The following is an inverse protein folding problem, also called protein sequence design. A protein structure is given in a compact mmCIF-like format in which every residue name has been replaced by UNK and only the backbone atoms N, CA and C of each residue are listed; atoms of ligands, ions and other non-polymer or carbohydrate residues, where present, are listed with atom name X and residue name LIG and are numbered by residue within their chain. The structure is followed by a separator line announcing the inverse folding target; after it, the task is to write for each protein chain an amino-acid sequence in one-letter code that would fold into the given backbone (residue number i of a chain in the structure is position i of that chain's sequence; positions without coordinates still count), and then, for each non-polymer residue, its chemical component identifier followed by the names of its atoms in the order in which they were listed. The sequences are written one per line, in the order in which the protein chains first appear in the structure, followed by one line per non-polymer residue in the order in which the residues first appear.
data_IF_920913011430
#
_entry.id   IF_920913011430
#
_cell.length_a   1.000
_cell.length_b   1.000
_cell.length_c   1.000
_cell.angle_alpha   90.00
_cell.angle_beta   90.00
_cell.angle_gamma   90.00
#
_symmetry.space_group_name_H-M   'P 1'
#
loop_
_entity.id
_entity.type
_entity.pdbx_description
1 polymer ?
#
# COMPACT_ATOMS: atom_id res chain seq x y z
N UNK A 1 2.77 -47.73 12.90
CA UNK A 1 2.52 -46.71 11.37
C UNK A 1 3.16 -45.35 11.45
N UNK A 2 3.67 -45.28 10.31
CA UNK A 2 5.14 -44.50 9.77
C UNK A 2 4.17 -42.70 9.90
N UNK A 3 5.15 -42.14 10.41
CA UNK A 3 4.23 -40.61 10.29
C UNK A 3 4.57 -40.02 9.44
N UNK A 4 4.07 -39.71 8.27
CA UNK A 4 4.56 -38.58 6.88
C UNK A 4 4.73 -37.76 7.45
N UNK A 5 6.15 -37.30 7.37
CA UNK A 5 6.54 -35.61 7.81
C UNK A 5 5.94 -35.09 6.40
N UNK A 6 4.99 -33.86 7.29
CA UNK A 6 4.31 -32.97 5.86
C UNK A 6 5.72 -32.01 5.78
N UNK A 7 5.96 -31.62 4.44
CA UNK A 7 7.16 -31.14 3.92
C UNK A 7 7.09 -29.72 4.17
N UNK A 8 8.14 -29.59 5.02
CA UNK A 8 7.97 -27.66 5.27
C UNK A 8 7.78 -26.94 4.21
N UNK A 9 6.93 -26.46 3.84
CA UNK A 9 7.22 -25.13 2.48
C UNK A 9 7.53 -23.99 2.88
N UNK A 10 8.41 -24.00 3.52
CA UNK A 10 9.08 -23.19 3.73
C UNK A 10 10.40 -22.75 2.62
N UNK A 11 10.04 -23.06 1.25
CA UNK A 11 10.74 -23.18 0.22
C UNK A 11 10.71 -21.38 -0.11
N UNK A 12 12.08 -20.91 -0.32
CA UNK A 12 12.81 -19.50 -0.52
C UNK A 12 11.26 -19.06 -1.62
N UNK A 13 10.90 -18.07 -1.21
CA UNK A 13 9.87 -17.27 -2.44
C UNK A 13 10.76 -17.55 -3.83
N UNK A 14 10.64 -17.63 -5.17
CA UNK A 14 11.15 -17.78 -5.90
C UNK A 14 11.09 -16.17 -6.21
N UNK A 15 12.50 -15.23 -5.73
CA UNK A 15 12.28 -13.71 -6.01
C UNK A 15 11.78 -13.60 -7.61
N UNK A 16 10.83 -13.06 -7.61
CA UNK A 16 10.34 -12.34 -8.94
C UNK A 16 11.45 -11.32 -9.57
N UNK A 17 12.35 -11.35 -10.46
CA UNK A 17 13.29 -10.38 -10.96
C UNK A 17 12.31 -9.80 -12.31
N UNK A 18 11.74 -8.83 -11.74
CA UNK A 18 11.08 -7.67 -12.97
C UNK A 18 11.57 -6.67 -12.62
N UNK A 19 11.55 -5.59 -13.72
CA UNK A 19 11.99 -4.60 -13.59
C UNK A 19 10.82 -3.55 -13.26
N UNK A 20 9.25 -4.06 -12.71
CA UNK A 20 8.29 -3.59 -12.08
C UNK A 20 8.34 -3.66 -11.02
N UNK A 21 8.70 -4.78 -10.26
CA UNK A 21 9.46 -5.71 -9.25
C UNK A 21 10.63 -5.14 -8.48
N UNK A 22 10.98 -3.68 -8.04
CA UNK A 22 12.67 -3.92 -8.09
C UNK A 22 12.67 -5.00 -6.86
N UNK A 23 14.04 -5.43 -6.17
CA UNK A 23 14.61 -5.97 -5.31
C UNK A 23 14.05 -5.31 -4.40
N UNK A 24 13.43 -6.09 -3.30
CA UNK A 24 12.92 -5.19 -1.76
C UNK A 24 14.28 -5.23 -1.38
N UNK A 25 14.94 -4.21 -0.07
CA UNK A 25 16.26 -4.04 0.90
C UNK A 25 15.85 -3.04 1.66
N UNK A 26 16.53 -2.98 2.85
CA UNK A 26 16.46 -2.26 4.27
C UNK A 26 17.47 -1.36 3.81
N UNK A 27 18.43 -1.98 2.78
CA UNK A 27 19.86 -0.75 2.52
C UNK A 27 19.49 0.24 1.28
N UNK A 28 19.39 1.42 2.01
CA UNK A 28 19.45 2.68 1.32
C UNK A 28 19.80 2.72 -0.18
N UNK A 29 21.37 1.95 -0.20
CA UNK A 29 22.69 1.78 -1.30
C UNK A 29 21.56 1.01 -2.47
N UNK A 30 20.72 0.23 -2.24
CA UNK A 30 20.13 -0.27 -3.18
C UNK A 30 19.13 0.00 -3.54
N UNK A 31 18.83 1.12 -3.34
CA UNK A 31 17.34 2.13 -3.58
C UNK A 31 18.57 3.24 -4.44
N UNK A 32 18.92 3.57 -5.33
CA UNK A 32 19.83 5.04 -6.25
C UNK A 32 18.72 5.67 -6.68
N UNK A 33 19.20 7.39 -6.11
CA UNK A 33 18.00 8.29 -6.85
C UNK A 33 17.32 8.11 -8.02
N UNK A 34 16.22 8.18 -8.07
CA UNK A 34 15.71 7.60 -9.43
C UNK A 34 15.65 8.92 -10.68
N UNK A 35 16.17 8.35 -11.68
CA UNK A 35 15.69 9.36 -12.88
C UNK A 35 14.62 9.62 -13.56
N UNK A 36 13.75 8.88 -13.42
CA UNK A 36 11.95 8.83 -14.04
C UNK A 36 12.51 7.86 -15.17
N UNK A 37 13.40 7.50 -15.52
CA UNK A 37 13.64 6.61 -16.51
C UNK A 37 12.73 4.55 -15.91
N UNK A 38 13.29 4.55 -15.28
CA UNK A 38 13.16 3.29 -14.46
C UNK A 38 11.45 3.54 -14.89
N UNK A 39 10.70 1.82 -15.17
CA UNK A 39 9.37 1.57 -15.49
C UNK A 39 8.47 1.72 -14.09
N UNK A 40 9.04 1.75 -12.77
CA UNK A 40 8.25 1.93 -11.24
C UNK A 40 8.23 3.44 -11.50
N UNK A 41 8.92 4.49 -11.91
CA UNK A 41 8.73 5.93 -11.84
C UNK A 41 8.40 6.72 -12.67
N UNK A 42 8.23 6.03 -14.47
CA UNK A 42 8.21 6.52 -15.90
C UNK A 42 6.90 7.53 -15.48
N UNK A 43 5.97 7.68 -14.80
CA UNK A 43 4.91 8.10 -14.43
C UNK A 43 4.69 9.76 -13.27
N UNK A 44 6.18 9.40 -12.54
CA UNK A 44 5.47 10.11 -11.22
C UNK A 44 6.59 11.37 -11.67
N UNK A 45 5.90 12.37 -11.46
CA UNK A 45 6.64 13.97 -11.90
C UNK A 45 8.08 13.95 -11.19
N UNK A 46 9.00 13.77 -11.14
CA UNK A 46 10.39 13.55 -10.69
C UNK A 46 11.21 14.48 -10.20
N UNK A 47 10.18 16.32 -10.41
CA UNK A 47 10.71 17.43 -9.91
C UNK A 47 9.76 17.51 -8.58
N UNK A 48 8.90 16.91 -8.76
CA UNK A 48 7.85 17.50 -7.51
C UNK A 48 7.65 16.73 -6.62
N UNK A 49 8.32 15.24 -6.82
CA UNK A 49 8.66 14.13 -5.68
C UNK A 49 10.06 14.32 -4.87
N UNK A 50 11.07 15.25 -5.88
CA UNK A 50 12.15 15.32 -5.44
C UNK A 50 12.82 15.78 -3.34
N UNK A 51 11.84 16.09 -3.17
CA UNK A 51 11.71 16.62 -1.20
C UNK A 51 11.82 15.30 -0.95
N UNK A 52 10.90 14.33 -1.63
CA UNK A 52 10.78 13.02 -0.53
C UNK A 52 11.95 12.20 -1.07
N UNK A 53 12.82 12.41 -2.14
CA UNK A 53 13.91 11.28 -2.34
C UNK A 53 14.96 11.99 -1.83
N UNK A 54 15.81 12.90 -0.82
CA UNK A 54 16.65 13.21 -0.26
C UNK A 54 16.82 12.44 0.73
N UNK A 55 18.36 12.14 1.20
CA UNK A 55 18.06 11.48 2.62
C UNK A 55 18.28 12.58 3.44
N UNK A 56 17.39 12.51 4.49
CA UNK A 56 17.06 13.51 5.65
C UNK A 56 16.34 12.90 6.68
N UNK A 57 16.76 13.15 7.92
CA UNK A 57 15.88 12.92 9.13
C UNK A 57 14.74 14.20 9.28
N UNK A 58 13.99 13.00 10.36
CA UNK A 58 12.42 13.68 10.36
C UNK A 58 12.81 15.76 11.14
N UNK A 59 11.89 16.58 10.98
CA UNK A 59 12.38 18.17 11.17
C UNK A 59 11.72 18.30 12.30
N UNK A 60 11.98 17.79 13.51
CA UNK A 60 11.39 18.23 14.59
C UNK A 60 11.54 19.60 15.11
N UNK A 61 10.72 20.44 15.65
CA UNK A 61 11.58 21.51 16.78
C UNK A 61 11.01 20.98 18.06
N UNK A 62 12.15 21.85 18.54
CA UNK A 62 11.46 21.35 20.47
C UNK A 62 10.19 21.97 20.69
N UNK A 63 9.34 21.04 21.25
CA UNK A 63 7.81 21.58 21.19
C UNK A 63 6.99 21.62 20.45
N UNK A 64 7.33 21.22 19.02
CA UNK A 64 6.24 21.57 17.81
C UNK A 64 6.87 20.49 16.21
N UNK A 65 5.90 19.58 16.58
CA UNK A 65 6.63 18.00 15.71
C UNK A 65 5.98 19.05 14.33
N UNK A 66 6.34 18.09 13.33
CA UNK A 66 6.43 17.88 11.65
C UNK A 66 4.71 17.52 11.83
N UNK A 67 4.71 16.53 12.46
CA UNK A 67 3.17 15.81 12.17
C UNK A 67 2.83 15.65 13.40
N UNK A 68 1.24 15.43 14.07
CA UNK A 68 1.23 15.05 15.09
C UNK A 68 0.24 13.50 14.46
N UNK A 69 0.56 12.76 15.90
CA UNK A 69 -0.23 11.47 15.62
C UNK A 69 -0.89 11.08 17.06
N UNK A 70 -2.45 11.48 16.94
CA UNK A 70 -3.41 10.99 17.84
C UNK A 70 -4.08 9.83 17.72
N UNK A 71 -3.90 8.75 18.54
CA UNK A 71 -4.29 6.97 18.34
C UNK A 71 -5.68 7.48 19.46
N UNK A 72 -6.69 7.29 18.84
CA UNK A 72 -7.86 6.93 19.91
C UNK A 72 -8.24 5.33 20.42
N UNK A 73 -7.70 5.50 21.45
CA UNK A 73 -7.44 3.98 22.07
C UNK A 73 -9.19 3.14 22.13
N UNK A 74 -8.89 2.05 22.33
CA UNK A 74 -10.12 1.10 21.98
C UNK A 74 -9.29 -0.27 22.87
N UNK A 75 -10.63 -0.18 23.69
CA UNK A 75 -10.74 -1.45 24.14
C UNK A 75 -10.55 -2.96 23.58
N UNK A 76 -9.43 -3.90 24.17
CA UNK A 76 -9.08 -4.79 23.47
C UNK A 76 -8.55 -4.55 22.71
N UNK A 77 -7.58 -3.40 22.42
CA UNK A 77 -6.29 -3.18 21.71
C UNK A 77 -5.24 -3.36 22.43
N UNK A 78 -3.89 -3.41 21.92
CA UNK A 78 -2.69 -3.22 22.63
C UNK A 78 -2.20 -2.09 21.38
N UNK A 79 -1.73 -1.06 22.22
CA UNK A 79 -0.19 -0.48 21.04
C UNK A 79 0.32 0.15 22.12
N UNK A 80 2.06 0.02 21.12
CA UNK A 80 3.26 0.37 22.13
C UNK A 80 4.16 0.85 20.40
N UNK A 81 5.44 0.61 21.10
CA UNK A 81 6.56 1.39 19.82
C UNK A 81 7.48 0.45 19.88
N UNK A 82 7.77 0.23 18.27
CA UNK A 82 8.95 -0.76 17.70
C UNK A 82 10.06 -0.19 17.12
N UNK A 83 11.30 -0.50 18.10
CA UNK A 83 12.63 0.20 17.46
C UNK A 83 12.94 -0.51 16.45
N UNK A 84 13.65 0.14 15.11
CA UNK A 84 14.24 -0.42 14.49
C UNK A 84 15.20 -1.74 14.73
N UNK A 85 14.75 -2.79 13.68
CA UNK A 85 15.55 -4.30 14.31
C UNK A 85 14.22 -5.24 15.47
N UNK A 86 13.09 -4.74 15.79
CA UNK A 86 12.51 -5.07 17.28
C UNK A 86 10.92 -6.14 16.29
N UNK A 87 11.55 -7.51 16.56
CA UNK A 87 10.37 -7.81 15.65
C UNK A 87 8.58 -7.69 16.50
N UNK A 88 7.51 -7.32 15.78
CA UNK A 88 7.49 -7.97 14.69
C UNK A 88 7.60 -6.90 13.04
N UNK A 89 8.45 -5.83 13.32
CA UNK A 89 8.64 -4.77 12.32
C UNK A 89 9.73 -5.13 11.76
N UNK A 90 9.23 -4.60 10.38
CA UNK A 90 10.06 -5.85 8.89
C UNK A 90 10.42 -7.39 9.02
N UNK A 91 9.35 -7.79 9.36
CA UNK A 91 8.71 -9.48 9.06
C UNK A 91 7.90 -9.15 8.11
N UNK A 92 7.29 -8.09 7.58
CA UNK A 92 6.15 -8.19 6.17
C UNK A 92 6.64 -7.31 5.11
N UNK A 93 7.30 -6.14 5.72
CA UNK A 93 7.32 -5.40 5.00
C UNK A 93 8.69 -4.93 5.08
N UNK A 94 9.78 -5.31 3.58
CA UNK A 94 10.89 -5.07 3.30
C UNK A 94 10.91 -3.77 1.67
N UNK A 95 11.66 -2.44 2.26
CA UNK A 95 11.07 -1.76 1.31
C UNK A 95 11.49 -1.63 -0.09
N UNK A 96 10.34 -1.47 -1.25
CA UNK A 96 10.61 -1.83 -2.28
C UNK A 96 11.10 -0.66 -2.96
N UNK A 97 10.88 0.41 -2.52
CA UNK A 97 11.80 1.90 -3.11
C UNK A 97 12.66 2.41 -2.23
N UNK A 98 13.07 3.66 -3.07
CA UNK A 98 13.68 4.59 -2.03
C UNK A 98 12.69 5.48 -1.00
N UNK A 99 11.83 6.33 -1.58
CA UNK A 99 10.68 6.70 -0.31
C UNK A 99 10.84 5.64 0.90
N UNK A 100 9.79 4.56 0.81
CA UNK A 100 10.08 3.37 1.47
C UNK A 100 11.05 2.87 2.00
N UNK A 101 12.45 2.81 1.82
CA UNK A 101 13.64 2.54 2.26
C UNK A 101 13.77 4.02 3.38
N UNK A 102 13.84 5.24 2.82
CA UNK A 102 14.26 6.57 3.74
C UNK A 102 13.33 6.36 4.62
N UNK A 103 12.02 6.11 4.47
CA UNK A 103 10.64 5.89 5.53
C UNK A 103 11.20 5.32 7.26
N UNK A 104 11.81 3.92 6.29
CA UNK A 104 12.18 2.85 7.60
C UNK A 104 13.44 3.53 8.09
N UNK A 105 14.49 4.15 7.50
CA UNK A 105 15.49 4.79 7.64
C UNK A 105 15.65 5.95 8.72
N UNK A 106 14.95 6.26 8.48
CA UNK A 106 13.88 8.29 9.31
C UNK A 106 13.34 7.87 10.88
N UNK A 107 12.96 6.85 10.79
CA UNK A 107 11.80 6.17 12.13
C UNK A 107 12.79 5.95 12.84
N UNK A 108 12.77 6.29 14.12
CA UNK A 108 13.43 5.04 15.22
C UNK A 108 12.37 4.26 16.15
N UNK A 109 11.08 5.06 15.89
CA UNK A 109 10.45 4.40 16.98
C UNK A 109 8.21 4.16 16.03
N UNK A 110 8.64 2.60 15.74
CA UNK A 110 7.35 2.55 15.06
C UNK A 110 6.36 2.41 15.83
N UNK A 111 5.13 3.04 15.41
CA UNK A 111 3.55 2.54 16.36
C UNK A 111 3.06 0.78 15.97
N UNK A 112 3.05 0.27 16.81
CA UNK A 112 2.51 -1.31 16.81
C UNK A 112 1.29 -1.03 17.19
N UNK A 113 0.15 -1.86 16.29
CA UNK A 113 -1.58 -2.20 16.72
C UNK A 113 -1.27 -3.68 16.59
N UNK A 114 -1.61 -4.24 17.86
CA UNK A 114 -1.81 -5.98 17.83
C UNK A 114 -3.36 -6.21 18.48
N UNK A 115 -4.00 -6.59 17.53
CA UNK A 115 -5.54 -6.99 18.02
C UNK A 115 -5.53 -8.71 17.95
N UNK A 116 -5.39 -8.39 19.88
CA UNK A 116 -5.43 -10.14 20.00
C UNK A 116 -5.80 -11.38 19.47
N UNK A 117 -5.85 -12.65 19.63
CA UNK A 117 -6.58 -13.32 18.62
C UNK A 117 -7.67 -13.83 19.24
N UNK A 118 -8.82 -13.79 19.15
CA UNK A 118 -10.23 -14.66 18.91
C UNK A 118 -10.63 -13.29 19.17
N UNK A 119 -10.15 -11.79 19.59
CA UNK A 119 -10.57 -10.59 19.63
C UNK A 119 -12.11 -10.07 18.47
N UNK A 120 -12.78 -9.31 18.77
CA UNK A 120 -13.55 -9.06 17.78
C UNK A 120 -13.88 -7.45 18.56
N UNK A 121 -13.20 -6.34 17.55
CA UNK A 121 -13.53 -5.48 17.95
C UNK A 121 -14.41 -4.23 17.47
N UNK A 122 -15.20 -3.80 18.49
CA UNK A 122 -17.02 -2.88 17.81
C UNK A 122 -16.66 -2.00 16.91
N UNK A 123 -15.40 -1.57 17.88
CA UNK A 123 -15.00 0.39 17.37
C UNK A 123 -13.97 0.51 16.44
N UNK A 124 -14.09 1.48 15.48
CA UNK A 124 -12.81 1.51 14.68
C UNK A 124 -11.38 1.95 15.50
N UNK A 125 -10.36 1.51 15.07
CA UNK A 125 -9.21 1.96 15.66
C UNK A 125 -8.68 3.42 14.88
N UNK A 126 -8.67 4.45 15.22
CA UNK A 126 -8.59 5.36 14.73
C UNK A 126 -7.40 6.08 15.42
N UNK A 127 -6.44 5.84 14.08
CA UNK A 127 -5.34 7.46 14.13
C UNK A 127 -5.23 8.19 13.18
N UNK A 128 -5.74 9.56 13.94
CA UNK A 128 -5.22 11.08 13.41
C UNK A 128 -3.82 11.04 13.22
N UNK A 129 -3.29 11.76 12.10
CA UNK A 129 -1.96 11.96 11.75
C UNK A 129 -2.43 13.24 11.08
N UNK A 130 -1.73 14.19 11.25
CA UNK A 130 -2.05 15.67 11.18
C UNK A 130 -0.50 16.55 10.78
N UNK A 131 -0.44 16.82 9.61
CA UNK A 131 0.56 17.86 8.91
C UNK A 131 0.97 19.08 9.26
N UNK A 132 1.87 19.67 9.96
CA UNK A 132 1.60 21.04 10.34
C UNK A 132 2.41 22.21 9.69
N UNK A 133 3.34 21.67 8.50
CA UNK A 133 3.84 22.26 7.88
C UNK A 133 4.43 21.72 6.66
N UNK A 134 3.93 22.21 5.30
CA UNK A 134 4.79 21.64 3.56
C UNK A 134 6.25 21.39 3.39
N UNK A 135 6.95 22.75 4.40
CA UNK A 135 8.42 22.46 4.22
C UNK A 135 8.69 21.27 5.01
N UNK A 136 8.35 20.74 5.86
CA UNK A 136 8.84 20.09 6.82
C UNK A 136 8.52 18.38 6.57
N UNK A 137 9.96 17.60 6.89
CA UNK A 137 9.73 16.26 6.52
C UNK A 137 9.70 15.45 7.95
N UNK A 138 8.08 14.52 7.31
CA UNK A 138 8.20 13.42 8.74
C UNK A 138 8.57 11.64 8.05
N UNK A 139 8.87 10.79 8.77
CA UNK A 139 9.31 9.20 8.21
C UNK A 139 8.42 8.69 9.34
N UNK A 140 7.46 7.75 8.84
CA UNK A 140 7.18 6.77 9.65
C UNK A 140 6.88 5.93 9.33
N UNK A 141 6.86 4.32 10.21
CA UNK A 141 6.53 3.51 10.02
C UNK A 141 5.62 2.68 11.18
N UNK A 142 4.63 1.85 10.79
CA UNK A 142 3.43 1.58 11.23
C UNK A 142 2.65 0.50 11.21
N UNK A 143 2.79 -0.56 11.82
CA UNK A 143 3.13 -2.26 12.15
C UNK A 143 1.45 -2.84 12.99
N UNK A 144 0.84 -3.19 11.94
CA UNK A 144 -1.12 -3.91 12.55
C UNK A 144 -0.37 -5.22 12.23
N UNK A 145 -0.60 -5.79 13.60
CA UNK A 145 -0.94 -7.47 13.52
C UNK A 145 -2.63 -7.81 14.16
N UNK A 146 -3.41 -7.81 13.20
CA UNK A 146 -4.36 -8.90 13.52
C UNK A 146 -4.33 -10.56 13.87
N UNK A 147 -4.34 -10.66 14.91
CA UNK A 147 -3.80 -12.07 15.43
C UNK A 147 -4.66 -13.39 15.10
N UNK A 148 -4.40 -14.34 15.48
CA UNK A 148 -5.68 -15.17 14.15
C UNK A 148 -7.22 -15.00 15.47
N UNK A 149 -7.69 -15.17 13.93
CA UNK A 149 -9.47 -15.32 14.34
C UNK A 149 -9.54 -14.10 14.86
N UNK A 150 -8.78 -13.14 15.41
CA UNK A 150 -9.42 -11.47 15.04
C UNK A 150 -10.16 -10.96 13.75
N UNK A 151 -11.40 -10.14 14.91
CA UNK A 151 -11.79 -8.75 13.47
C UNK A 151 -11.61 -7.72 14.48
N UNK A 152 -11.34 -6.47 13.72
CA UNK A 152 -11.24 -5.21 13.18
C UNK A 152 -11.04 -4.31 12.52
N UNK A 153 -11.52 -2.95 12.65
CA UNK A 153 -11.34 -2.09 11.61
C UNK A 153 -9.96 -0.86 12.34
N UNK A 154 -9.15 -0.85 11.33
CA UNK A 154 -8.00 0.22 11.58
C UNK A 154 -8.49 1.62 10.67
N UNK A 155 -8.20 2.58 11.14
CA UNK A 155 -8.79 3.89 9.73
C UNK A 155 -7.82 4.73 10.38
N UNK A 156 -6.77 5.01 8.96
CA UNK A 156 -5.61 6.09 9.24
C UNK A 156 -6.25 7.42 8.53
N UNK A 157 -6.13 8.57 9.36
CA UNK A 157 -6.64 9.64 8.73
C UNK A 157 -5.86 10.63 8.65
N UNK A 158 -5.02 11.08 7.21
CA UNK A 158 -4.01 11.78 7.24
C UNK A 158 -4.54 13.13 6.45
N UNK A 159 -4.48 14.77 7.35
CA UNK A 159 -4.67 16.13 7.44
C UNK A 159 -3.43 16.96 7.23
N UNK A 160 -3.78 18.09 6.91
CA UNK A 160 -2.92 19.26 7.12
C UNK A 160 -1.84 19.22 6.10
N UNK A 161 -0.62 19.84 6.47
CA UNK A 161 0.25 20.21 5.50
C UNK A 161 1.81 19.25 6.01
N UNK A 162 2.51 18.43 4.97
CA UNK A 162 3.32 18.28 5.40
C UNK A 162 4.41 17.22 4.22
N UNK A 163 5.48 16.54 4.39
CA UNK A 163 6.49 15.65 3.43
C UNK A 163 6.23 14.65 4.20
N UNK A 164 5.26 13.78 4.06
CA UNK A 164 5.39 12.73 4.31
C UNK A 164 5.91 11.42 3.90
N UNK A 165 6.57 10.54 4.42
CA UNK A 165 7.06 9.42 4.02
C UNK A 165 7.34 8.18 4.62
N UNK A 166 5.56 6.98 4.56
CA UNK A 166 5.20 6.16 5.51
C UNK A 166 5.32 4.89 5.02
N UNK A 167 5.67 3.59 6.00
CA UNK A 167 5.87 2.08 5.54
C UNK A 167 4.49 2.06 6.35
N UNK A 168 3.77 1.06 6.05
CA UNK A 168 2.57 0.51 6.64
C UNK A 168 2.39 -0.98 6.50
N UNK A 169 3.07 -1.44 7.50
CA UNK A 169 3.30 -2.76 7.74
C UNK A 169 2.17 -3.77 8.29
N UNK A 170 1.40 -4.96 7.38
CA UNK A 170 -0.06 -5.27 7.73
C UNK A 170 0.22 -6.81 7.83
N UNK A 171 0.20 -8.01 8.84
CA UNK A 171 0.47 -9.13 9.20
C UNK A 171 -1.41 -9.11 9.70
N UNK A 172 -1.93 -10.09 8.89
CA UNK A 172 -3.30 -10.48 8.71
C UNK A 172 -3.22 -11.85 9.34
N UNK A 173 -3.30 -12.61 10.23
CA UNK A 173 -3.08 -14.08 10.62
C UNK A 173 -4.28 -14.68 10.05
N UNK A 174 -3.99 -16.26 10.65
CA UNK A 174 -5.06 -17.16 10.40
C UNK A 174 -6.48 -16.88 11.07
N UNK A 175 -7.25 -16.93 9.54
CA UNK A 175 -8.63 -16.64 10.29
C UNK A 175 -9.11 -15.35 10.38
N UNK A 176 -8.18 -13.94 10.59
CA UNK A 176 -8.30 -13.20 10.88
C UNK A 176 -9.07 -11.80 9.57
N UNK A 177 -10.24 -11.45 10.49
CA UNK A 177 -10.34 -10.33 9.23
C UNK A 177 -10.37 -8.86 9.91
N UNK A 178 -9.65 -8.39 8.85
CA UNK A 178 -9.23 -7.33 9.44
C UNK A 178 -9.56 -6.13 8.04
N UNK A 179 -9.78 -5.21 7.95
CA UNK A 179 -10.68 -3.38 7.41
C UNK A 179 -9.47 -2.60 8.12
N UNK A 180 -8.42 -2.59 6.93
CA UNK A 180 -7.83 -1.11 6.85
C UNK A 180 -7.99 0.23 6.04
N UNK A 181 -8.59 1.08 6.78
CA UNK A 181 -8.91 2.61 5.72
C UNK A 181 -7.67 3.45 6.13
N UNK A 182 -7.00 3.74 4.61
CA UNK A 182 -6.21 4.70 4.58
C UNK A 182 -6.98 5.81 3.83
N UNK A 183 -7.23 7.23 4.57
CA UNK A 183 -7.72 8.28 4.39
C UNK A 183 -6.83 9.22 4.23
N UNK A 184 -6.48 10.10 2.94
CA UNK A 184 -5.47 11.11 1.97
C UNK A 184 -6.19 12.39 1.93
N UNK A 185 -6.53 13.02 3.25
CA UNK A 185 -7.34 14.20 3.55
C UNK A 185 -6.15 15.40 3.63
N UNK A 186 -5.22 15.25 2.67
CA UNK A 186 -4.00 16.82 2.97
C UNK A 186 -4.59 17.95 2.46
N UNK A 187 -3.82 18.81 3.18
CA UNK A 187 -3.79 19.84 2.37
C UNK A 187 -3.16 20.33 0.96
N UNK A 188 -3.26 20.96 0.20
CA UNK A 188 -2.93 20.75 -1.56
C UNK A 188 -1.57 21.53 -1.90
N UNK A 189 -0.40 21.13 -0.54
CA UNK A 189 0.64 21.75 -0.71
C UNK A 189 1.70 20.27 -0.08
N UNK A 190 1.10 19.18 0.22
CA UNK A 190 1.32 18.19 0.83
C UNK A 190 1.97 17.08 -0.17
N UNK A 191 3.31 16.52 0.08
CA UNK A 191 3.95 15.97 -0.87
C UNK A 191 3.60 14.45 0.16
N UNK A 192 3.45 13.30 -0.42
CA UNK A 192 3.17 12.11 0.73
C UNK A 192 3.21 10.79 -0.51
N UNK A 193 4.37 10.20 -0.33
CA UNK A 193 5.07 8.63 -0.60
C UNK A 193 4.52 7.45 0.51
N UNK A 194 3.59 6.42 -0.09
CA UNK A 194 3.91 5.22 1.21
C UNK A 194 3.39 3.94 0.26
N UNK A 195 4.49 3.02 1.48
CA UNK A 195 4.27 1.85 0.82
C UNK A 195 3.23 0.40 1.96
N UNK A 196 2.30 0.22 1.26
CA UNK A 196 1.48 -0.38 2.49
C UNK A 196 1.58 -2.27 1.94
N UNK A 197 2.17 -2.86 2.86
CA UNK A 197 2.23 -4.44 2.54
C UNK A 197 1.43 -4.85 3.36
N UNK A 198 0.82 -5.98 2.88
CA UNK A 198 0.21 -6.90 3.79
C UNK A 198 0.38 -8.54 3.08
N UNK A 199 0.31 -9.27 4.61
CA UNK A 199 0.46 -10.60 4.40
C UNK A 199 -0.61 -11.06 5.06
N UNK A 200 -1.53 -12.04 4.25
CA UNK A 200 -2.93 -12.46 4.29
C UNK A 200 -2.73 -14.22 4.84
N UNK A 201 -2.83 -14.38 6.19
CA UNK A 201 -2.95 -15.99 6.18
C UNK A 201 -4.01 -16.87 6.11
N UNK A 202 -3.82 -18.17 6.78
CA UNK A 202 -5.23 -18.95 6.15
C UNK A 202 -6.27 -18.54 6.27
N UNK A 203 -7.14 -18.98 5.43
CA UNK A 203 -8.53 -18.39 5.52
C UNK A 203 -8.90 -17.12 6.37
N UNK A 204 -8.07 -16.12 5.95
CA UNK A 204 -8.21 -14.67 6.53
C UNK A 204 -8.47 -13.83 5.18
N UNK A 205 -9.40 -12.74 5.62
CA UNK A 205 -9.96 -11.66 4.62
C UNK A 205 -9.03 -10.31 5.20
N UNK A 206 -8.52 -9.41 4.59
CA UNK A 206 -8.15 -8.12 4.21
C UNK A 206 -8.63 -7.47 3.23
N UNK A 207 -9.71 -6.57 4.41
CA UNK A 207 -9.85 -5.24 3.11
C UNK A 207 -9.23 -4.25 3.37
N UNK A 208 -8.79 -3.42 2.40
CA UNK A 208 -8.32 -2.64 2.20
C UNK A 208 -8.71 -1.28 1.41
N UNK A 209 -8.64 0.05 1.74
CA UNK A 209 -10.24 1.08 1.22
C UNK A 209 -8.85 2.26 1.27
N UNK A 210 -9.06 2.75 0.05
CA UNK A 210 -7.70 3.80 0.01
C UNK A 210 -8.53 4.93 -0.58
N UNK A 211 -8.18 5.93 0.05
CA UNK A 211 -9.15 6.98 0.16
C UNK A 211 -8.28 8.17 -0.38
N UNK A 212 -8.17 8.84 -1.50
CA UNK A 212 -7.19 10.38 -1.85
C UNK A 212 -8.04 11.38 -2.18
N UNK A 213 -8.13 12.74 -1.25
CA UNK A 213 -8.52 13.72 -1.87
C UNK A 213 -8.08 14.68 -2.35
N UNK A 214 -6.66 15.02 -1.28
CA UNK A 214 -5.78 15.84 -1.27
C UNK A 214 -4.17 15.48 -1.23
N UNK A 215 -3.50 16.68 -1.44
CA UNK A 215 -1.87 16.58 -1.11
C UNK A 215 -1.85 16.85 -2.90
N UNK A 216 -0.48 17.71 -2.95
CA UNK A 216 -0.05 18.25 -4.02
C UNK A 216 0.71 17.14 -5.08
N UNK A 217 1.32 16.12 -4.54
CA UNK A 217 1.70 14.83 -4.81
C UNK A 217 1.31 13.71 -4.09
N UNK A 218 0.54 12.49 -3.77
CA UNK A 218 -0.24 11.45 -3.23
C UNK A 218 0.77 10.48 -4.09
N UNK A 219 1.55 9.70 -3.71
CA UNK A 219 1.83 8.02 -4.65
C UNK A 219 2.12 7.02 -3.87
N UNK A 220 1.33 6.11 -3.56
CA UNK A 220 0.95 5.16 -2.64
C UNK A 220 1.33 3.63 -3.28
N UNK A 221 2.07 3.12 -3.08
CA UNK A 221 2.28 1.61 -3.20
C UNK A 221 1.11 0.95 -2.24
N UNK A 222 0.65 -0.33 -3.23
CA UNK A 222 -0.09 -1.42 -2.04
C UNK A 222 0.36 -2.51 -2.90
N UNK A 223 1.10 -3.49 -1.56
CA UNK A 223 1.70 -5.13 -1.58
C UNK A 223 0.64 -5.87 -1.09
N UNK A 224 0.01 -7.03 -1.27
CA UNK A 224 -0.52 -8.04 -0.95
C UNK A 224 0.04 -9.56 -1.21
N UNK A 225 0.94 -10.25 -0.25
CA UNK A 225 1.02 -11.54 -0.63
C UNK A 225 0.36 -12.19 0.47
N UNK A 226 0.32 -14.00 0.48
CA UNK A 226 -0.59 -15.01 1.07
C UNK A 226 0.15 -15.78 2.02
N UNK A 227 0.02 -16.18 3.01
CA UNK A 227 0.76 -16.80 3.98
C UNK A 227 0.48 -17.92 4.43
N UNK A 228 -1.13 -18.59 3.14
CA UNK A 228 -1.68 -19.89 3.24
C UNK A 228 -2.43 -19.54 2.36
N UNK A 229 -3.37 -21.25 2.15
CA UNK A 229 -4.01 -21.19 1.04
C UNK A 229 -5.40 -20.66 1.89
N UNK A 230 -6.79 -20.24 0.88
CA UNK A 230 -8.09 -19.76 1.51
C UNK A 230 -8.00 -18.30 2.07
N UNK A 231 -7.10 -17.48 1.94
CA UNK A 231 -6.47 -16.26 1.73
C UNK A 231 -7.64 -15.32 0.95
N UNK A 232 -8.03 -14.52 1.37
CA UNK A 232 -9.01 -13.28 0.44
C UNK A 232 -8.72 -11.73 0.89
N UNK A 233 -8.55 -10.74 -0.03
CA UNK A 233 -7.56 -9.51 -0.08
C UNK A 233 -9.15 -8.65 -1.03
N UNK A 234 -9.11 -7.66 -0.32
CA UNK A 234 -10.19 -7.18 -1.18
C UNK A 234 -9.86 -5.51 -1.45
N UNK A 235 -9.52 -5.28 -1.96
CA UNK A 235 -8.40 -3.64 -2.34
C UNK A 235 -9.55 -2.37 -2.94
N UNK A 236 -9.91 -1.36 -2.27
CA UNK A 236 -10.64 -0.65 -2.67
C UNK A 236 -10.30 0.61 -2.68
N UNK A 237 -10.38 1.66 -4.02
CA UNK A 237 -10.31 2.76 -3.93
C UNK A 237 -10.56 3.50 -4.66
N UNK A 238 -10.81 5.03 -3.98
CA UNK A 238 -11.17 6.13 -4.66
C UNK A 238 -10.42 7.57 -4.18
N UNK A 239 -10.55 8.01 -5.57
CA UNK A 239 -9.81 9.12 -5.76
C UNK A 239 -10.15 10.70 -6.35
N UNK A 240 -9.57 11.90 -6.08
CA UNK A 240 -9.71 12.62 -7.00
C UNK A 240 -9.11 13.49 -6.84
N UNK A 241 -8.62 13.81 -8.14
CA UNK A 241 -7.84 14.48 -8.26
C UNK A 241 -8.34 16.02 -8.95
N UNK A 242 -7.86 16.77 -8.09
CA UNK A 242 -8.22 18.58 -8.50
C UNK A 242 -7.12 19.43 -9.29
N UNK A 243 -7.41 19.96 -10.31
CA UNK A 243 -5.88 20.60 -10.83
C UNK A 243 -4.79 20.96 -10.40
N UNK A 244 -4.11 20.99 -11.23
CA UNK A 244 -2.59 20.68 -10.65
C UNK A 244 -1.52 19.32 -9.19
N UNK A 245 -2.73 18.59 -9.11
CA UNK A 245 -2.56 17.62 -8.39
C UNK A 245 -1.89 16.28 -8.86
N UNK A 246 -0.98 15.61 -8.46
CA UNK A 246 -0.82 13.90 -9.03
C UNK A 246 -1.54 13.43 -7.95
N UNK A 247 -2.15 12.12 -8.11
CA UNK A 247 -2.40 10.98 -7.41
C UNK A 247 -1.92 9.63 -8.04
N UNK A 248 -1.14 8.98 -7.68
CA UNK A 248 -0.44 7.68 -8.40
C UNK A 248 -0.96 6.49 -7.14
N UNK A 249 -1.51 5.76 -7.69
CA UNK A 249 -1.11 4.23 -7.16
C UNK A 249 -1.03 3.08 -8.02
N UNK A 250 -0.25 2.60 -7.12
CA UNK A 250 0.33 1.27 -7.57
C UNK A 250 0.19 -0.09 -6.81
N UNK A 251 -0.32 -0.82 -7.72
CA UNK A 251 -1.26 -1.92 -6.47
C UNK A 251 -0.04 -3.64 -7.06
N UNK A 252 -0.12 -4.33 -6.16
CA UNK A 252 0.58 -5.26 -6.52
C UNK A 252 0.01 -6.78 -5.82
N UNK A 253 -0.39 -7.54 -6.29
CA UNK A 253 -1.34 -8.67 -5.32
C UNK A 253 -0.23 -10.19 -6.09
N UNK A 254 0.44 -10.52 -5.08
CA UNK A 254 0.93 -12.15 -5.46
C UNK A 254 0.40 -13.21 -5.01
N UNK A 255 -0.55 -13.85 -5.92
CA UNK A 255 -1.25 -15.14 -5.78
C UNK A 255 0.25 -16.44 -5.44
N UNK A 256 0.79 -16.33 -3.78
CA UNK A 256 1.52 -17.14 -3.88
C UNK A 256 1.19 -18.40 -2.90
N UNK A 257 0.25 -18.78 -3.19
CA UNK A 257 -0.69 -19.67 -1.92
C UNK A 257 -1.83 -20.53 -2.71
N UNK A 258 -2.29 -21.42 -2.90
CA UNK A 258 -3.53 -21.98 -3.20
C UNK A 258 -4.84 -21.24 -2.73
N UNK A 259 -5.97 -21.22 -3.38
CA UNK A 259 -7.25 -21.08 -3.48
C UNK A 259 -7.25 -19.72 -2.40
N UNK A 260 -6.64 -18.97 -2.93
CA UNK A 260 -6.80 -17.46 -2.46
C UNK A 260 -7.06 -16.41 -3.29
N UNK A 261 -7.88 -15.34 -3.14
CA UNK A 261 -8.68 -14.40 -3.50
C UNK A 261 -8.72 -13.09 -3.91
N UNK A 262 -8.32 -12.44 -4.75
CA UNK A 262 -8.26 -11.11 -4.60
C UNK A 262 -9.28 -9.73 -5.40
N UNK A 263 -9.81 -9.62 -4.89
CA UNK A 263 -10.83 -8.38 -5.67
C UNK A 263 -10.36 -6.92 -5.49
N UNK A 264 -9.73 -5.98 -6.64
CA UNK A 264 -9.22 -4.99 -6.81
C UNK A 264 -10.35 -4.06 -7.66
N UNK A 265 -10.84 -2.78 -7.02
CA UNK A 265 -11.48 -1.69 -7.67
C UNK A 265 -11.59 -0.59 -7.31
N UNK A 266 -11.33 0.37 -7.94
CA UNK A 266 -10.45 1.84 -7.95
C UNK A 266 -11.29 2.58 -8.81
N UNK A 267 -11.72 3.78 -8.36
CA UNK A 267 -13.06 4.68 -8.95
C UNK A 267 -11.99 6.32 -8.69
N UNK A 268 -11.79 6.44 -9.95
CA UNK A 268 -11.04 7.97 -9.68
C UNK A 268 -12.01 8.92 -10.65
N UNK A 269 -11.79 10.23 -9.91
CA UNK A 269 -12.34 11.47 -10.76
C UNK A 269 -11.14 12.56 -10.60
N UNK A 270 -10.79 13.37 -11.95
CA UNK A 270 -10.49 14.03 -12.45
C UNK A 270 -11.35 15.18 -12.67
N UNK A 271 -11.06 16.69 -12.41
CA UNK A 271 -10.65 18.35 -12.47
C UNK A 271 -10.19 18.94 -12.67
N UNK A 272 -10.46 19.77 -13.34
CA UNK A 272 -9.32 20.61 -13.48
C UNK A 272 -8.07 20.85 -14.93
N UNK A 273 -7.33 21.90 -14.87
CA UNK A 273 -5.93 21.80 -15.58
C UNK A 273 -5.13 21.24 -14.82
N UNK A 274 -4.22 20.14 -15.63
CA UNK A 274 -3.01 19.45 -15.31
C UNK A 274 -3.30 18.40 -13.96
N UNK A 275 -4.76 18.52 -13.51
CA UNK A 275 -5.25 17.00 -12.69
C UNK A 275 -4.54 15.72 -13.07
N UNK A 276 -3.72 14.77 -12.67
CA UNK A 276 -3.25 13.81 -13.11
C UNK A 276 -3.42 12.45 -12.57
N UNK A 277 -3.70 11.86 -12.60
CA UNK A 277 -4.00 10.19 -11.66
C UNK A 277 -3.53 9.13 -12.50
N UNK A 278 -2.85 8.21 -12.02
CA UNK A 278 -1.81 7.27 -12.37
C UNK A 278 -2.93 6.12 -11.38
N UNK A 279 -3.00 4.91 -12.08
CA UNK A 279 -3.38 3.55 -11.65
C UNK A 279 -2.92 2.49 -11.91
N UNK A 280 -1.81 1.18 -11.43
CA UNK A 280 -0.95 0.54 -12.40
C UNK A 280 -1.73 -0.33 -11.09
N UNK A 281 -2.27 -1.80 -11.86
CA UNK A 281 -2.58 -3.35 -10.87
C UNK A 281 -1.66 -4.03 -11.62
N UNK A 282 -0.81 -5.01 -10.53
CA UNK A 282 -0.35 -5.82 -11.19
C UNK A 282 -0.30 -7.37 -10.45
N UNK A 283 -1.02 -8.70 -11.35
CA UNK A 283 -1.03 -9.40 -10.67
C UNK A 283 -0.32 -11.06 -10.39
N UNK A 284 0.45 -11.29 -9.99
CA UNK A 284 1.29 -12.29 -10.57
C UNK A 284 0.40 -13.25 -9.84
N UNK A 285 0.54 -14.61 -10.26
CA UNK A 285 0.15 -16.14 -10.31
C UNK A 285 1.15 -16.99 -10.23
N UNK A 286 1.45 -17.47 -9.14
CA UNK A 286 2.81 -18.42 -8.52
C UNK A 286 2.11 -20.16 -9.50
N UNK A 287 3.33 -20.88 -9.79
CA UNK A 287 3.21 -22.34 -10.03
C UNK A 287 1.89 -22.95 -8.90
N UNK A 288 2.41 -22.81 -7.65
CA UNK A 288 1.40 -23.24 -6.52
C UNK A 288 0.35 -22.47 -6.06
N UNK A 289 -0.01 -21.28 -6.75
CA UNK A 289 -1.17 -20.70 -6.52
C UNK A 289 -2.10 -21.73 -7.41
N UNK A 290 -3.20 -22.65 -6.76
CA UNK A 290 -4.21 -23.20 -7.90
C UNK A 290 -5.14 -23.28 -7.16
N UNK A 291 -6.41 -22.61 -8.37
CA UNK A 291 -7.29 -22.30 -7.82
C UNK A 291 -7.87 -20.84 -7.53
N UNK A 292 -7.36 -19.88 -7.55
CA UNK A 292 -7.32 -19.06 -6.91
C UNK A 292 -8.31 -18.32 -7.79
N UNK A 293 -8.93 -17.31 -7.46
CA UNK A 293 -10.01 -16.39 -7.80
C UNK A 293 -9.16 -15.08 -7.76
N UNK A 294 -8.97 -14.01 -8.75
CA UNK A 294 -8.46 -12.52 -9.54
C UNK A 294 -9.57 -11.55 -10.16
N UNK A 295 -9.94 -10.74 -9.67
CA UNK A 295 -10.47 -9.58 -10.75
C UNK A 295 -9.74 -8.47 -10.15
N UNK A 296 -9.66 -7.34 -11.28
CA UNK A 296 -9.31 -6.09 -11.50
C UNK A 296 -9.84 -4.94 -12.50
N UNK A 297 -10.14 -3.93 -11.89
CA UNK A 297 -10.89 -2.84 -12.34
C UNK A 297 -10.68 -1.39 -11.66
N UNK A 298 -10.25 -1.01 -12.99
CA UNK A 298 -10.10 0.91 -12.85
C UNK A 298 -10.96 1.45 -13.28
N UNK A 299 -11.89 2.16 -13.46
CA UNK A 299 -12.56 3.73 -14.02
C UNK A 299 -12.62 4.80 -13.29
N UNK A 300 -12.23 5.53 -14.56
CA UNK A 300 -11.67 6.88 -14.37
C UNK A 300 -13.15 7.91 -14.71
N UNK A 301 -13.56 8.72 -13.86
CA UNK A 301 -14.54 9.93 -14.66
C UNK A 301 -13.36 11.29 -14.53
N UNK A 302 -13.79 11.64 -15.89
CA UNK A 302 -13.05 13.31 -16.05
C UNK A 302 -13.61 14.01 -16.14
N UNK A 303 -13.89 14.96 -15.25
CA UNK A 303 -14.88 16.04 -15.30
C UNK A 303 -14.53 17.19 -15.98
N UNK A 304 -14.83 17.85 -17.28
CA UNK A 304 -14.91 18.97 -17.52
C UNK A 304 -14.95 20.24 -17.17
N UNK A 305 -13.86 21.36 -17.02
CA UNK A 305 -13.88 22.50 -16.62
C UNK A 305 -14.13 23.03 -18.34
N UNK A 306 -14.94 23.56 -18.68
CA UNK A 306 -15.01 24.01 -20.21
C UNK A 306 -14.27 25.35 -20.48
N UNK A 307 -13.64 25.28 -21.78
CA UNK A 307 -14.20 24.30 -22.89
C UNK A 307 -12.39 23.55 -23.07
N UNK A 308 -12.86 22.69 -23.48
CA UNK A 308 -12.21 21.11 -24.44
C UNK A 308 -11.35 19.75 -23.72
N UNK A 309 -12.57 19.01 -23.68
CA UNK A 309 -12.20 17.88 -23.49
C UNK A 309 -11.25 16.86 -23.77
N UNK A 310 -10.38 16.84 -23.77
CA UNK A 310 -9.21 15.56 -23.79
C UNK A 310 -9.50 14.43 -23.15
N UNK A 311 -10.07 13.22 -23.98
CA UNK A 311 -10.03 12.17 -23.79
C UNK A 311 -9.62 11.32 -23.13
N UNK A 312 -9.61 10.98 -21.81
CA UNK A 312 -8.82 9.51 -21.15
C UNK A 312 -9.49 8.37 -21.58
N UNK A 313 -8.63 7.64 -22.34
CA UNK A 313 -8.81 6.06 -22.81
C UNK A 313 -9.17 5.28 -21.38
N UNK A 314 -10.67 5.29 -21.19
CA UNK A 314 -10.62 4.05 -19.88
C UNK A 314 -9.88 2.74 -20.47
N UNK A 315 -9.04 2.03 -19.48
CA UNK A 315 -8.43 0.75 -19.34
C UNK A 315 -9.97 -0.33 -18.61
N UNK A 316 -10.09 -0.95 -19.52
CA UNK A 316 -10.46 -2.14 -18.64
C UNK A 316 -10.00 -3.29 -18.82
N UNK A 317 -9.58 -3.67 -17.60
CA UNK A 317 -8.80 -5.24 -17.04
C UNK A 317 -9.98 -5.73 -17.09
N UNK A 318 -9.30 -7.01 -18.29
CA UNK A 318 -9.98 -8.46 -18.12
C UNK A 318 -10.07 -9.01 -16.48
N UNK A 319 -10.99 -9.97 -16.17
CA UNK A 319 -10.62 -10.72 -15.08
C UNK A 319 -10.01 -12.03 -15.63
N UNK A 320 -9.25 -11.79 -14.82
CA UNK A 320 -8.30 -12.90 -15.35
C UNK A 320 -8.53 -14.36 -14.62
N UNK A 321 -9.17 -15.04 -15.24
CA UNK A 321 -9.55 -17.00 -15.22
C UNK A 321 -8.42 -17.28 -15.28
N UNK A 322 -8.05 -18.46 -14.02
CA UNK A 322 -7.20 -19.30 -13.85
C UNK A 322 -7.53 -20.47 -15.25
N UNK A 323 -6.24 -20.98 -15.94
CA UNK A 323 -6.55 -21.78 -16.60
C UNK A 323 -6.98 -23.23 -16.22
N UNK A 324 -7.63 -24.08 -17.01
CA UNK A 324 -7.77 -25.06 -16.63
C UNK A 324 -6.53 -25.93 -16.01
N UNK A 325 -6.06 -26.78 -15.16
CA UNK A 325 -5.31 -27.22 -14.73
C UNK A 325 -4.18 -28.10 -16.14
N UNK A 326 -3.10 -28.00 -15.99
CA UNK A 326 -2.27 -28.21 -17.08
C UNK A 326 -1.65 -27.23 -18.41
N UNK A 327 -1.79 -25.48 -17.95
CA UNK A 327 -1.59 -24.70 -19.11
C UNK A 327 -0.72 -23.56 -18.39
N UNK A 328 0.30 -24.08 -17.66
CA UNK A 328 1.37 -23.11 -17.36
C UNK A 328 1.77 -22.28 -17.93
N UNK A 329 1.58 -20.90 -18.43
CA UNK A 329 2.72 -19.56 -18.55
C UNK A 329 2.02 -18.65 -19.05
N UNK A 330 1.84 -17.85 -18.41
CA UNK A 330 1.86 -16.43 -18.46
C UNK A 330 1.61 -15.95 -17.21
N UNK A 331 2.90 -14.66 -16.89
CA UNK A 331 2.40 -13.48 -15.90
C UNK A 331 1.08 -12.72 -16.18
N UNK A 332 0.29 -12.44 -15.42
CA UNK A 332 -1.22 -11.75 -15.82
C UNK A 332 -0.54 -10.48 -16.45
N UNK A 333 -0.82 -9.74 -17.61
CA UNK A 333 -1.34 -8.90 -17.94
C UNK A 333 -0.78 -7.69 -16.79
N UNK A 334 0.47 -6.79 -16.64
CA UNK A 334 0.65 -5.38 -15.97
C UNK A 334 -0.88 -4.23 -16.28
N UNK A 335 -1.75 -3.88 -15.73
CA UNK A 335 -2.73 -2.60 -16.01
C UNK A 335 -2.17 -1.39 -16.13
N UNK A 336 -1.84 -0.44 -16.74
CA UNK A 336 -1.37 0.72 -16.46
C UNK A 336 -2.51 1.63 -16.78
N UNK A 337 -3.17 2.71 -15.89
CA UNK A 337 -4.01 3.83 -16.32
C UNK A 337 -3.27 5.23 -16.40
N UNK A 338 -3.39 5.80 -16.61
CA UNK A 338 -2.79 7.17 -16.62
C UNK A 338 -4.09 8.32 -17.35
N UNK A 339 -4.30 9.37 -16.71
CA UNK A 339 -5.06 10.42 -17.15
C UNK A 339 -4.73 11.68 -16.76
N UNK A 340 -4.54 12.50 -17.41
CA UNK A 340 -4.46 13.81 -17.27
C UNK A 340 -5.28 14.80 -18.33
N UNK A 341 -5.30 15.67 -17.40
CA UNK A 341 -6.39 17.03 -18.21
C UNK A 341 -5.88 18.19 -18.37
#
# INVERSE_FOLDING_TARGET
MTVTEVPNVAGALETLESHLHPQPSFDLADHPMPDGREEVWRFTPMRRIAPLLAERANEDLPGDNAVEFTLHEVAGVEASNLKAGQAPRGTVLTPGDRPAALANLGCEDALYLRIPATTEVAEPIRLDIEGRDAARRNNAVHVIVAEPNSKATVVFRHTGSTQQLENIEIDVRDGANLTFVSLQDWADDTLHAAEHTARVGRDATYRHVNVSFGGDLVRMHTNVSYDGPGGSAELFGLYFADAGQHIEHRLFVDHNAPHTKSNVDYRGALQGQDAHAVWIGDVVIRKVAEGIETYESNKNLVLPRAPAPTRCPTSRSRPARSPAPGTARRPAASTTSTCST
#
